data_IF_111372003840
#
_entry.id   IF_111372003840
#
_cell.length_a   1.000
_cell.length_b   1.000
_cell.length_c   1.000
_cell.angle_alpha   90.00
_cell.angle_beta   90.00
_cell.angle_gamma   90.00
#
_symmetry.space_group_name_H-M   'P 1'
#
loop_
_entity.id
_entity.type
_entity.pdbx_description
1 polymer ?
#
# COMPACT_ATOMS: atom_id res chain seq x y z
N UNK A 1 4.59 19.67 -6.58
CA UNK A 1 5.36 18.79 -6.98
C UNK A 1 4.31 17.08 -6.09
N UNK A 2 4.08 16.49 -6.92
CA UNK A 2 3.54 15.26 -6.63
C UNK A 2 4.11 13.93 -6.24
N UNK A 3 4.68 13.55 -5.23
CA UNK A 3 5.40 12.23 -4.71
C UNK A 3 3.99 11.18 -5.41
N UNK A 4 2.98 11.62 -5.02
CA UNK A 4 1.99 10.56 -5.51
C UNK A 4 2.35 9.56 -6.89
N UNK A 5 2.26 8.48 -7.30
CA UNK A 5 2.08 7.98 -8.52
C UNK A 5 1.49 6.96 -8.94
N UNK A 6 0.86 6.89 -9.98
CA UNK A 6 -0.08 5.44 -10.09
C UNK A 6 0.02 5.32 -11.29
N UNK A 7 0.20 3.35 -11.53
CA UNK A 7 0.32 3.08 -13.01
C UNK A 7 -0.38 1.82 -13.42
N UNK A 8 -1.39 2.07 -14.37
CA UNK A 8 -2.43 1.30 -14.48
C UNK A 8 -2.15 -0.25 -15.12
N UNK A 9 -3.07 -0.82 -15.39
CA UNK A 9 -3.10 -2.64 -15.45
C UNK A 9 -1.63 -3.21 -15.78
N UNK A 10 -0.91 -3.33 -14.22
CA UNK A 10 0.24 -3.53 -13.68
C UNK A 10 -0.10 -5.64 -13.21
N UNK A 11 -1.78 -5.35 -13.01
CA UNK A 11 -1.99 -7.13 -13.46
C UNK A 11 -3.53 -6.94 -13.82
N UNK A 12 -3.41 -8.10 -15.12
CA UNK A 12 -4.35 -8.39 -15.51
C UNK A 12 -6.01 -8.34 -14.77
N UNK A 13 -6.95 -8.26 -15.26
CA UNK A 13 -8.43 -7.50 -14.65
C UNK A 13 -8.80 -9.31 -13.91
N UNK A 14 -8.92 -10.25 -14.96
CA UNK A 14 -8.81 -11.53 -14.66
C UNK A 14 -8.35 -11.99 -13.38
N UNK A 15 -6.85 -12.01 -13.24
CA UNK A 15 -6.10 -12.03 -12.00
C UNK A 15 -6.72 -11.26 -10.46
N UNK A 16 -7.34 -10.09 -11.08
CA UNK A 16 -7.78 -9.55 -10.14
C UNK A 16 -9.07 -10.09 -9.21
N UNK A 17 -10.08 -10.18 -10.53
CA UNK A 17 -11.12 -10.88 -9.83
C UNK A 17 -10.89 -12.57 -9.40
N UNK A 18 -9.82 -13.65 -9.71
CA UNK A 18 -9.32 -14.86 -9.23
C UNK A 18 -9.02 -14.78 -7.62
N UNK A 19 -8.16 -13.46 -7.27
CA UNK A 19 -7.68 -12.96 -6.42
C UNK A 19 -8.80 -12.50 -5.08
N UNK A 20 -10.05 -11.70 -6.04
CA UNK A 20 -11.24 -11.57 -4.79
C UNK A 20 -11.97 -13.21 -4.64
N UNK A 21 -11.96 -13.74 -5.34
CA UNK A 21 -12.72 -15.04 -5.10
C UNK A 21 -12.10 -16.15 -4.18
N UNK A 22 -10.61 -16.46 -4.47
CA UNK A 22 -9.56 -16.81 -3.37
C UNK A 22 -9.45 -16.02 -1.84
N UNK A 23 -9.87 -15.32 -1.96
CA UNK A 23 -10.27 -13.95 -0.51
C UNK A 23 -11.14 -14.38 0.28
N UNK A 24 -12.40 -14.01 -0.49
CA UNK A 24 -13.56 -14.80 -0.50
C UNK A 24 -14.23 -16.25 0.16
N UNK A 25 -12.99 -16.95 -0.18
CA UNK A 25 -13.46 -18.30 -0.12
C UNK A 25 -12.54 -18.57 1.28
N UNK A 26 -11.48 -17.63 1.71
CA UNK A 26 -10.49 -17.96 2.65
C UNK A 26 -11.42 -17.76 4.02
N UNK A 27 -11.28 -18.81 4.96
CA UNK A 27 -11.74 -18.97 6.08
C UNK A 27 -10.84 -18.09 7.30
N UNK A 28 -9.23 -18.05 6.80
CA UNK A 28 -8.39 -17.43 7.54
C UNK A 28 -8.70 -15.85 7.56
N UNK A 29 -9.55 -15.16 6.91
CA UNK A 29 -9.75 -13.74 7.04
C UNK A 29 -10.03 -12.69 8.56
N UNK A 30 -9.87 -11.86 8.95
CA UNK A 30 -10.05 -11.83 9.76
C UNK A 30 -9.92 -9.78 10.03
N UNK A 31 -10.67 -9.55 11.11
CA UNK A 31 -10.61 -7.98 11.03
C UNK A 31 -9.50 -7.36 11.25
N UNK A 32 -9.70 -6.08 10.08
CA UNK A 32 -8.59 -4.90 10.39
C UNK A 32 -7.79 -4.66 11.55
N UNK A 33 -6.79 -4.86 11.47
CA UNK A 33 -6.03 -3.78 12.49
C UNK A 33 -5.41 -2.74 11.92
N UNK A 34 -4.99 -2.14 13.52
CA UNK A 34 -4.20 -0.84 13.20
C UNK A 34 -2.77 -1.09 13.25
N UNK A 35 -2.03 0.35 13.96
CA UNK A 35 -0.48 0.12 13.81
C UNK A 35 -0.69 -0.49 15.25
N UNK A 36 0.95 -1.18 15.65
CA UNK A 36 0.26 -2.41 16.60
C UNK A 36 -0.34 -3.67 16.90
N UNK A 37 -1.35 -3.81 16.23
CA UNK A 37 -2.44 -4.94 16.07
C UNK A 37 -3.27 -4.63 16.34
N UNK A 38 -3.67 -3.29 16.77
CA UNK A 38 -5.08 -3.12 17.82
C UNK A 38 -6.23 -3.03 17.02
N UNK A 39 -7.10 -3.44 17.28
CA UNK A 39 -8.80 -3.53 16.30
C UNK A 39 -9.48 -1.55 16.95
N UNK A 40 -8.85 -0.77 16.15
CA UNK A 40 -9.62 -0.08 16.64
C UNK A 40 -10.78 0.34 15.36
N UNK A 41 -11.97 0.68 16.10
CA UNK A 41 -13.38 1.02 15.06
C UNK A 41 -13.22 2.22 15.10
N UNK A 42 -12.96 2.47 15.58
CA UNK A 42 -13.02 4.72 15.81
C UNK A 42 -12.27 4.73 14.34
N UNK A 43 -11.25 3.90 14.15
CA UNK A 43 -10.15 4.79 12.92
C UNK A 43 -10.49 4.11 11.71
N UNK A 44 -10.70 2.57 12.02
CA UNK A 44 -10.72 1.40 10.94
C UNK A 44 -12.02 0.39 11.00
N UNK A 45 -12.08 -0.09 9.81
CA UNK A 45 -13.51 -0.73 9.56
C UNK A 45 -13.16 -1.51 8.28
N UNK A 46 -12.71 -2.47 8.24
CA UNK A 46 -12.70 -3.30 7.12
C UNK A 46 -12.18 -4.79 7.77
N UNK A 47 -12.02 -6.29 6.35
CA UNK A 47 -11.88 -7.47 6.57
C UNK A 47 -10.13 -7.66 5.97
N UNK A 48 -9.10 -7.99 6.49
CA UNK A 48 -7.90 -8.83 5.99
C UNK A 48 -7.44 -9.69 6.03
N UNK A 49 -6.51 -9.96 5.26
CA UNK A 49 -5.89 -11.68 5.03
C UNK A 49 -4.06 -11.27 5.02
N UNK A 50 -3.45 -11.53 5.88
CA UNK A 50 -2.28 -11.22 5.07
C UNK A 50 -1.59 -12.55 4.52
N UNK A 51 -1.43 -12.66 3.18
CA UNK A 51 -1.26 -13.45 2.08
C UNK A 51 0.24 -14.40 2.14
N UNK A 52 1.10 -13.73 2.56
CA UNK A 52 2.07 -14.22 3.01
C UNK A 52 2.67 -14.88 4.11
N UNK A 53 2.22 -14.98 5.09
CA UNK A 53 1.96 -15.75 6.49
C UNK A 53 1.47 -16.88 6.76
N UNK A 54 0.41 -17.17 5.45
CA UNK A 54 -0.23 -18.59 5.40
C UNK A 54 -0.26 -18.96 4.01
N UNK A 55 -0.19 -20.30 4.11
CA UNK A 55 -0.13 -21.53 2.91
C UNK A 55 -1.41 -21.04 1.81
N UNK A 56 -1.09 -22.12 1.31
CA UNK A 56 -2.00 -21.67 -0.26
C UNK A 56 -2.11 -20.62 -1.36
N UNK A 57 -1.03 -19.43 -0.97
CA UNK A 57 -1.25 -17.94 -1.37
C UNK A 57 0.35 -17.83 -2.03
N UNK A 58 1.38 -18.88 -2.34
CA UNK A 58 2.47 -18.93 -3.36
C UNK A 58 2.75 -18.03 -4.41
N UNK A 59 1.49 -18.85 -5.29
CA UNK A 59 1.30 -18.12 -6.52
C UNK A 59 0.51 -16.92 -6.77
N UNK A 60 -0.27 -16.78 -6.39
CA UNK A 60 -0.65 -15.11 -6.37
C UNK A 60 0.11 -13.68 -5.81
N UNK A 61 0.92 -14.56 -4.50
CA UNK A 61 2.03 -13.64 -3.90
C UNK A 61 3.17 -13.31 -5.02
N UNK A 62 3.65 -14.31 -5.49
CA UNK A 62 4.61 -14.02 -6.69
C UNK A 62 4.24 -13.23 -7.68
N UNK A 63 2.97 -13.72 -8.46
CA UNK A 63 2.67 -12.38 -9.13
C UNK A 63 2.27 -11.26 -9.10
N UNK A 64 1.91 -11.00 -7.49
CA UNK A 64 2.01 -9.47 -6.95
C UNK A 64 3.29 -9.00 -6.90
N UNK A 65 4.45 -9.77 -5.94
CA UNK A 65 5.40 -9.00 -6.47
C UNK A 65 6.76 -8.86 -7.67
N UNK A 66 6.03 -9.65 -8.59
CA UNK A 66 6.30 -9.10 -10.02
C UNK A 66 6.03 -8.20 -10.49
N UNK A 67 4.72 -8.05 -10.23
CA UNK A 67 3.81 -6.86 -10.89
C UNK A 67 4.59 -5.77 -9.72
N UNK A 68 4.59 -5.77 -8.60
CA UNK A 68 5.22 -4.59 -7.65
C UNK A 68 6.71 -4.24 -7.98
N UNK A 69 7.50 -4.87 -8.33
CA UNK A 69 8.78 -4.99 -8.63
C UNK A 69 9.25 -4.06 -9.91
N UNK A 70 8.29 -4.56 -10.84
CA UNK A 70 8.10 -3.36 -12.22
C UNK A 70 7.69 -2.54 -12.11
N UNK A 71 6.41 -2.13 -10.95
CA UNK A 71 5.95 -0.33 -11.28
C UNK A 71 6.79 0.06 -9.72
N UNK A 72 7.64 -0.37 -9.03
CA UNK A 72 8.56 0.53 -8.19
C UNK A 72 9.63 1.12 -8.83
N UNK A 73 10.12 -0.17 -9.63
CA UNK A 73 11.26 0.48 -10.74
C UNK A 73 10.81 1.91 -11.46
N UNK A 74 9.63 1.90 -12.27
CA UNK A 74 9.18 3.03 -12.08
C UNK A 74 8.49 4.10 -11.42
N UNK A 75 8.11 3.81 -10.56
CA UNK A 75 8.34 4.95 -9.13
C UNK A 75 9.34 5.18 -9.01
N UNK A 76 10.64 4.87 -8.94
CA UNK A 76 11.99 5.55 -8.60
C UNK A 76 12.49 6.12 -9.87
N UNK A 77 12.14 5.83 -11.16
CA UNK A 77 12.18 6.60 -12.67
C UNK A 77 11.29 7.81 -12.96
N UNK A 78 9.85 7.54 -12.10
CA UNK A 78 9.05 8.86 -12.38
C UNK A 78 9.44 10.09 -11.07
N UNK A 79 10.48 9.39 -9.87
CA UNK A 79 10.71 10.48 -8.79
C UNK A 79 12.20 10.91 -9.37
N UNK A 80 12.66 10.28 -10.02
CA UNK A 80 14.11 10.69 -10.93
C UNK A 80 13.74 11.83 -11.82
N UNK A 81 13.08 11.60 -12.63
CA UNK A 81 13.06 12.20 -13.87
C UNK A 81 11.84 13.59 -13.51
N UNK A 82 11.00 13.53 -13.00
CA UNK A 82 9.52 14.24 -12.55
C UNK A 82 9.91 14.90 -11.37
N UNK A 83 10.44 14.48 -10.46
CA UNK A 83 10.32 15.06 -9.46
C UNK A 83 11.52 15.71 -9.00
N UNK A 84 12.50 15.04 -8.86
CA UNK A 84 14.39 15.70 -9.00
C UNK A 84 14.90 16.10 -9.93
N UNK A 85 15.02 15.74 -10.98
CA UNK A 85 15.64 15.84 -12.13
C UNK A 85 16.92 15.69 -12.34
N UNK A 86 17.28 15.46 -13.26
CA UNK A 86 19.00 14.48 -13.52
C UNK A 86 20.03 14.90 -12.56
N UNK A 87 19.98 16.19 -12.31
CA UNK A 87 20.69 16.95 -10.91
C UNK A 87 20.98 16.45 -9.67
N UNK A 88 19.82 16.02 -9.36
CA UNK A 88 19.17 15.43 -8.01
C UNK A 88 18.19 13.86 -8.24
N UNK A 89 18.70 13.31 -9.23
CA UNK A 89 18.90 12.14 -9.36
C UNK A 89 19.20 10.87 -8.18
N UNK A 90 19.98 11.23 -7.61
CA UNK A 90 21.09 10.87 -7.13
C UNK A 90 20.30 10.61 -5.85
N UNK A 91 19.48 11.26 -4.79
CA UNK A 91 18.48 11.58 -4.14
C UNK A 91 18.01 9.74 -3.88
N UNK A 92 16.99 9.80 -5.05
CA UNK A 92 16.51 8.34 -5.10
C UNK A 92 17.07 7.18 -5.25
N UNK A 93 18.42 7.27 -5.01
CA UNK A 93 19.43 6.19 -5.10
C UNK A 93 19.59 6.20 -3.71
N UNK A 94 19.88 6.95 -2.96
CA UNK A 94 20.22 7.66 -1.50
C UNK A 94 18.78 7.02 -1.23
N UNK A 95 17.45 7.33 -1.20
CA UNK A 95 16.33 6.78 -0.67
C UNK A 95 16.19 4.92 -0.75
N UNK A 96 16.45 4.75 -2.07
CA UNK A 96 15.82 3.03 -2.23
C UNK A 96 17.27 2.16 -2.74
N UNK A 97 18.62 2.62 -2.95
CA UNK A 97 19.48 1.93 -3.37
C UNK A 97 20.82 2.11 -2.25
N UNK A 98 21.46 0.87 -2.05
CA UNK A 98 22.59 1.21 -0.93
C UNK A 98 21.94 1.25 0.53
N UNK A 99 20.81 0.86 0.70
CA UNK A 99 20.09 0.60 1.75
C UNK A 99 19.51 -1.04 2.11
N UNK A 100 19.14 -1.59 2.92
CA UNK A 100 18.58 -2.75 2.77
C UNK A 100 17.14 -2.31 3.24
N UNK A 101 16.33 -2.07 2.08
CA UNK A 101 14.90 -1.45 1.51
C UNK A 101 14.32 -2.81 1.62
N UNK A 102 13.26 -3.34 2.20
CA UNK A 102 12.30 -4.68 2.04
C UNK A 102 10.77 -4.01 2.53
N UNK A 103 10.42 -5.28 1.89
CA UNK A 103 8.74 -5.05 2.19
C UNK A 103 8.04 -5.38 2.91
N UNK A 104 7.59 -5.15 4.10
CA UNK A 104 6.16 -5.82 4.60
C UNK A 104 5.65 -7.01 4.23
N UNK A 105 5.01 -8.04 4.58
CA UNK A 105 3.87 -8.86 3.99
C UNK A 105 2.96 -8.60 3.34
N UNK A 106 2.17 -9.06 2.10
CA UNK A 106 0.98 -8.31 1.75
C UNK A 106 -0.02 -8.44 2.27
N UNK A 107 -0.86 -7.77 2.23
CA UNK A 107 -2.06 -7.93 2.88
C UNK A 107 -3.12 -7.49 2.01
N UNK A 108 -3.86 -8.11 1.72
CA UNK A 108 -5.26 -8.49 0.82
C UNK A 108 -6.50 -7.88 2.18
N UNK A 109 -7.34 -7.32 1.50
CA UNK A 109 -8.00 -5.96 2.44
C UNK A 109 -9.45 -5.79 1.45
N UNK A 110 -10.72 -6.28 2.37
CA UNK A 110 -11.81 -5.81 2.26
C UNK A 110 -12.53 -4.85 2.96
N UNK A 111 -13.09 -3.91 2.00
CA UNK A 111 -13.93 -2.95 2.55
C UNK A 111 -15.32 -3.08 1.81
N UNK A 112 -16.05 -3.14 2.72
CA UNK A 112 -18.01 -3.72 2.55
C UNK A 112 -18.75 -2.29 2.80
N UNK A 113 -19.75 -2.17 2.57
CA UNK A 113 -20.92 -1.26 2.60
C UNK A 113 -20.67 -0.82 3.95
N UNK A 114 -20.35 0.16 4.79
CA UNK A 114 -20.45 1.21 6.17
C UNK A 114 -19.17 0.62 6.28
N UNK A 115 -17.95 0.54 6.04
CA UNK A 115 -16.51 -0.04 6.25
C UNK A 115 -15.64 1.65 5.91
N UNK A 116 -14.67 1.46 6.15
CA UNK A 116 -13.99 3.26 6.53
C UNK A 116 -12.30 3.25 6.65
N UNK A 117 -11.91 3.81 6.41
CA UNK A 117 -10.52 4.30 6.99
C UNK A 117 -10.49 5.89 7.23
N UNK A 118 -10.42 6.03 8.35
CA UNK A 118 -10.32 7.71 8.41
C UNK A 118 -9.52 8.17 8.16
N UNK A 119 -8.85 9.81 8.91
CA UNK A 119 -7.59 9.83 8.47
C UNK A 119 -6.52 9.84 9.30
N UNK A 120 -5.71 9.39 8.45
CA UNK A 120 -4.17 8.62 9.18
C UNK A 120 -3.29 9.23 8.33
N UNK A 121 -1.96 8.60 9.14
CA UNK A 121 -0.68 8.69 8.49
C UNK A 121 -0.09 7.25 8.54
N UNK A 122 0.63 6.90 8.13
CA UNK A 122 0.96 5.73 7.82
C UNK A 122 2.18 5.76 8.33
N UNK A 123 3.43 6.53 8.50
CA UNK A 123 4.34 6.65 9.05
C UNK A 123 4.58 5.97 10.90
N UNK A 124 5.82 4.69 10.70
CA UNK A 124 5.71 4.23 11.93
C UNK A 124 7.15 4.53 12.11
N UNK A 125 7.29 5.08 13.63
CA UNK A 125 8.60 5.64 14.23
C UNK A 125 9.59 4.33 14.32
N UNK A 126 8.50 2.98 14.84
CA UNK A 126 9.09 1.65 14.99
C UNK A 126 9.95 0.76 13.77
N UNK A 127 9.54 1.51 13.16
CA UNK A 127 9.36 0.45 11.57
C UNK A 127 10.33 1.00 10.31
N UNK A 128 10.93 2.35 10.52
CA UNK A 128 11.17 2.95 9.48
C UNK A 128 10.50 3.07 7.93
N UNK A 129 9.49 3.19 8.41
CA UNK A 129 8.51 2.90 6.92
C UNK A 129 8.73 4.45 5.87
N UNK A 130 9.11 4.15 4.74
CA UNK A 130 9.14 5.39 3.90
C UNK A 130 8.38 5.27 2.44
N UNK A 131 7.30 4.31 2.34
CA UNK A 131 6.63 4.13 1.18
C UNK A 131 5.54 2.93 1.17
N UNK A 132 4.26 3.66 1.32
CA UNK A 132 2.61 2.79 1.03
C UNK A 132 2.73 2.75 -0.40
N UNK A 133 2.15 1.43 -0.63
CA UNK A 133 1.52 1.02 -1.79
C UNK A 133 -0.13 0.10 -1.71
N UNK A 134 -0.68 0.68 -2.62
CA UNK A 134 -1.84 -0.02 -2.76
C UNK A 134 -2.23 -0.14 -4.41
N UNK A 135 -2.59 -1.98 -4.44
CA UNK A 135 -2.77 -2.39 -5.82
C UNK A 135 -4.50 -2.58 -5.53
N UNK A 136 -5.03 -1.99 -6.47
CA UNK A 136 -6.64 -2.26 -6.26
C UNK A 136 -7.21 -3.44 -7.01
N UNK A 137 -7.89 -4.46 -6.91
CA UNK A 137 -8.58 -5.34 -7.08
C UNK A 137 -10.05 -5.02 -7.74
N UNK A 138 -10.22 -4.09 -7.68
CA UNK A 138 -11.49 -3.85 -8.50
C UNK A 138 -11.53 -2.43 -8.49
N UNK A 139 -12.55 -1.77 -9.70
CA UNK A 139 -13.11 -0.81 -10.01
C UNK A 139 -14.29 -0.49 -8.94
N UNK A 140 -14.02 0.58 -8.18
CA UNK A 140 -15.13 1.27 -6.96
C UNK A 140 -15.12 2.99 -6.84
N UNK A 141 -16.19 3.57 -6.47
CA UNK A 141 -16.02 5.01 -6.29
C UNK A 141 -15.65 5.41 -5.31
N UNK A 142 -15.45 5.18 -4.02
CA UNK A 142 -15.05 4.81 -2.75
C UNK A 142 -13.50 5.00 -2.92
N UNK A 143 -12.92 6.52 -3.04
CA UNK A 143 -11.41 7.12 -3.43
C UNK A 143 -10.68 7.08 -2.10
N UNK A 144 -9.68 6.73 -2.56
CA UNK A 144 -8.09 7.17 -1.24
C UNK A 144 -8.37 8.51 -1.70
N UNK A 145 -8.64 9.18 -0.67
CA UNK A 145 -8.48 10.89 -0.59
C UNK A 145 -7.05 10.97 0.46
N UNK A 146 -6.24 12.11 -0.28
CA UNK A 146 -5.03 12.84 0.44
C UNK A 146 -5.35 14.36 0.72
N UNK A 147 -4.32 14.65 1.72
CA UNK A 147 -4.70 15.73 2.37
C UNK A 147 -4.61 17.11 1.21
N UNK A 148 -4.31 17.28 0.12
CA UNK A 148 -3.74 17.65 -0.88
C UNK A 148 -5.17 18.03 -1.66
N UNK A 149 -6.08 17.21 -1.41
CA UNK A 149 -7.12 17.65 -2.27
C UNK A 149 -7.03 15.84 -3.20
N UNK A 150 -6.07 15.71 -3.24
CA UNK A 150 -6.07 14.52 -4.69
C UNK A 150 -6.82 13.32 -4.09
N UNK A 151 -7.52 12.64 -5.06
CA UNK A 151 -8.31 11.63 -4.66
C UNK A 151 -8.04 10.58 -5.93
N UNK A 152 -7.69 9.21 -5.34
CA UNK A 152 -7.50 8.13 -6.16
C UNK A 152 -8.23 7.23 -6.00
N UNK A 153 -9.21 7.16 -7.38
CA UNK A 153 -10.12 6.14 -7.77
C UNK A 153 -9.83 4.83 -8.13
N UNK A 154 -10.29 4.24 -7.02
CA UNK A 154 -9.71 2.25 -7.33
C UNK A 154 -10.18 1.72 -9.03
N UNK A 155 -9.32 1.32 -9.57
CA UNK A 155 -9.41 0.37 -10.75
C UNK A 155 -8.64 -0.83 -10.58
N UNK A 156 -9.07 -2.01 -11.10
CA UNK A 156 -8.67 -3.09 -11.42
C UNK A 156 -7.32 -3.07 -11.71
N UNK A 157 -6.24 -4.07 -11.05
CA UNK A 157 -4.92 -3.72 -11.82
C UNK A 157 -3.91 -2.29 -11.52
N UNK A 158 -4.54 -0.95 -10.62
CA UNK A 158 -3.70 0.10 -10.88
C UNK A 158 -2.70 -0.56 -9.46
N UNK A 159 -1.88 0.13 -9.16
CA UNK A 159 -0.99 0.39 -8.19
C UNK A 159 -0.72 1.76 -8.44
N UNK A 160 -0.62 2.05 -6.95
CA UNK A 160 -0.49 3.84 -6.07
C UNK A 160 0.56 3.71 -5.34
N UNK A 161 1.77 4.28 -5.28
CA UNK A 161 3.09 4.37 -4.30
C UNK A 161 2.77 5.68 -3.71
N UNK A 162 2.99 5.82 -2.56
CA UNK A 162 3.26 7.40 -1.92
C UNK A 162 4.06 7.34 -0.90
N UNK A 163 4.65 8.35 -0.17
CA UNK A 163 5.46 8.42 1.09
C UNK A 163 4.48 8.67 2.27
N UNK A 164 5.32 7.83 3.11
CA UNK A 164 4.31 7.44 4.52
C UNK A 164 3.78 8.57 5.78
N UNK A 165 4.91 9.89 5.01
CA UNK A 165 5.15 11.11 6.08
C UNK A 165 3.76 12.00 5.80
N UNK A 166 3.89 12.95 7.16
CA UNK A 166 2.47 13.52 7.84
C UNK A 166 1.96 14.49 6.42
N UNK A 167 2.80 14.78 5.61
CA UNK A 167 2.36 15.74 4.11
C UNK A 167 1.35 14.64 3.49
N UNK A 168 1.13 13.58 3.58
CA UNK A 168 0.76 12.49 2.81
C UNK A 168 -0.59 11.99 3.49
N UNK A 169 -0.89 12.77 4.80
CA UNK A 169 -1.82 12.06 4.97
C UNK A 169 -2.78 11.76 4.62
N UNK A 170 -3.97 10.27 4.32
CA UNK A 170 -4.84 10.27 3.55
C UNK A 170 -6.21 9.44 4.29
N UNK A 171 -7.39 9.57 3.67
CA UNK A 171 -8.48 8.29 4.24
C UNK A 171 -9.18 7.44 2.75
N UNK A 172 -9.36 6.23 3.49
CA UNK A 172 -10.13 5.61 2.65
C UNK A 172 -11.58 5.93 2.97
N UNK A 173 -12.40 6.56 1.82
CA UNK A 173 -13.86 7.04 1.76
C UNK A 173 -14.75 5.97 2.58
N UNK A 174 -15.65 6.26 3.03
CA UNK A 174 -16.59 5.24 3.69
C UNK A 174 -17.26 4.54 2.07
N UNK A 175 -17.33 2.93 2.10
CA UNK A 175 -17.97 2.40 1.61
C UNK A 175 -19.74 2.52 1.25
N UNK A 176 -20.43 3.23 0.58
CA UNK A 176 -21.70 3.18 0.13
C UNK A 176 -22.54 1.94 -0.69
N UNK A 177 -21.89 1.70 -1.23
CA UNK A 177 -22.67 0.70 -2.22
C UNK A 177 -21.23 -0.26 -2.46
N UNK A 178 -21.16 -1.76 -3.02
CA UNK A 178 -20.31 -2.83 -3.45
C UNK A 178 -19.62 -2.82 -2.16
N UNK A 179 -18.19 -3.82 -2.79
CA UNK A 179 -17.40 -4.06 -1.72
C UNK A 179 -15.60 -3.53 -2.69
N UNK A 180 -14.94 -2.80 -2.20
CA UNK A 180 -13.50 -2.77 -2.43
C UNK A 180 -12.86 -3.29 -1.80
N UNK A 181 -11.94 -3.97 -2.66
CA UNK A 181 -10.97 -5.05 -2.70
C UNK A 181 -9.21 -4.46 -2.77
N UNK A 182 -8.56 -4.37 -1.93
CA UNK A 182 -6.95 -3.77 -2.64
C UNK A 182 -6.08 -4.84 -1.71
N UNK A 183 -5.08 -4.90 -2.31
CA UNK A 183 -3.81 -5.18 -1.40
C UNK A 183 -2.68 -4.48 -1.26
N UNK A 184 -1.93 -4.55 0.35
CA UNK A 184 -1.23 -3.25 0.47
C UNK A 184 0.07 -3.26 1.36
N UNK A 185 0.87 -3.08 1.25
CA UNK A 185 1.92 -3.24 2.26
C UNK A 185 2.60 -1.98 2.11
N UNK A 186 4.14 -1.87 2.96
CA UNK A 186 4.66 -0.77 3.34
C UNK A 186 6.63 -1.45 2.92
N UNK A 187 7.04 -0.26 2.48
CA UNK A 187 8.72 -0.23 2.35
C UNK A 187 8.77 0.43 3.03
N UNK A 188 10.04 -0.08 3.93
CA UNK A 188 10.66 0.44 4.81
C UNK A 188 12.35 -0.20 4.60
N UNK A 189 13.16 0.49 5.53
CA UNK A 189 14.61 0.16 5.80
C UNK A 189 14.46 -1.20 6.72
N UNK A 190 15.74 -1.50 6.40
CA UNK A 190 15.46 -3.20 7.62
C UNK A 190 17.15 -2.52 8.00
N UNK A 191 16.90 -1.24 9.46
CA UNK A 191 18.10 -1.14 10.03
C UNK A 191 17.77 -2.02 11.00
N UNK A 192 18.68 -3.48 11.28
CA UNK A 192 18.22 -3.93 12.32
C UNK A 192 19.60 -3.62 13.60
N UNK A 193 19.90 -2.92 12.75
CA UNK A 193 21.36 -2.55 13.68
C UNK A 193 21.75 -1.11 13.96
N UNK A 194 20.98 -0.48 13.33
CA UNK A 194 20.89 1.27 14.02
C UNK A 194 19.80 2.32 14.34
N UNK A 195 19.16 1.73 15.43
CA UNK A 195 18.15 2.01 16.57
C UNK A 195 18.74 2.99 17.56
N UNK A 196 19.68 3.83 17.00
CA UNK A 196 19.91 4.81 17.76
C UNK A 196 18.90 5.88 17.87
N UNK A 197 18.05 5.65 18.82
CA UNK A 197 16.92 7.06 18.97
C UNK A 197 17.53 7.80 20.15
N UNK A 198 18.33 9.04 19.74
CA UNK A 198 18.48 10.08 20.80
C UNK A 198 17.23 10.36 21.92
N UNK A 199 17.32 10.66 23.01
CA UNK A 199 16.74 11.00 24.23
C UNK A 199 15.92 12.15 23.91
N UNK A 200 14.79 12.63 23.64
CA UNK A 200 14.17 13.23 23.63
C UNK A 200 14.93 14.86 24.76
#
# INVERSE_FOLDING_TARGET
MEYIYEAHNILPKTFCKEMIEKFESDSRRRQGETQGGAIDHTLKKCTDLSIEAITGWGVESTRLNNAFNTAFIDYQNYLKLNIFGEEKAGIVDQLFVGKNVVRNSLTCRKYQVGDYFKWHIDYNPSISRICNFIIYLNDHEACTEFLNGKKIKPEAGKIVFFPTTWVHAHCGQTIEKGNKYMVTSFIHYDDINERYIPPL
#
